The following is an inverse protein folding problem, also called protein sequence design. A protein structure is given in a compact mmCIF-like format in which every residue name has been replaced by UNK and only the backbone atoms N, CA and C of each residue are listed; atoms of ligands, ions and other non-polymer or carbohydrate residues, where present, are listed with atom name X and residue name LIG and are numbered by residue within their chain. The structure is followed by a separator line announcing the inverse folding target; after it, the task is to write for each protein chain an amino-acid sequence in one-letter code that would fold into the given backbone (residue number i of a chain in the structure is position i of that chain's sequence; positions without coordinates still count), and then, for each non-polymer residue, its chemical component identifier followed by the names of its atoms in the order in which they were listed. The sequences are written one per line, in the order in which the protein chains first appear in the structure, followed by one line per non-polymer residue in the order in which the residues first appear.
data_IF_850879676005
#
_entry.id   IF_850879676005
#
_cell.length_a   1.000
_cell.length_b   1.000
_cell.length_c   1.000
_cell.angle_alpha   90.00
_cell.angle_beta   90.00
_cell.angle_gamma   90.00
#
_symmetry.space_group_name_H-M   'P 1'
#
loop_
_entity.id
_entity.type
_entity.pdbx_description
1 polymer ?
#
# COMPACT_ATOMS: atom_id res chain seq x y z
N UNK A 1 -7.14 15.86 10.78
CA UNK A 1 -6.33 14.89 11.14
C UNK A 1 -5.67 13.83 9.54
N UNK A 2 -6.24 13.41 8.84
CA UNK A 2 -5.56 13.12 7.60
C UNK A 2 -4.48 13.55 6.75
N UNK A 3 -5.13 14.84 6.37
CA UNK A 3 -4.08 15.78 5.73
C UNK A 3 -2.68 15.96 6.78
N UNK A 4 -3.11 16.49 7.67
CA UNK A 4 -1.99 16.97 8.73
C UNK A 4 -0.88 15.70 9.11
N UNK A 5 -1.27 14.37 9.43
CA UNK A 5 -0.19 13.50 9.33
C UNK A 5 0.12 13.24 7.67
N UNK A 6 -0.51 12.98 6.43
CA UNK A 6 -0.35 13.10 5.46
C UNK A 6 0.75 13.61 5.04
N UNK A 7 0.71 15.54 5.25
CA UNK A 7 1.47 16.50 4.77
C UNK A 7 2.82 16.47 6.06
N UNK A 8 2.72 16.14 7.07
CA UNK A 8 3.99 15.98 7.68
C UNK A 8 4.48 14.89 7.37
N UNK A 9 4.22 14.10 7.06
CA UNK A 9 4.79 13.02 6.76
C UNK A 9 5.63 13.01 5.53
N UNK A 10 5.24 13.67 4.41
CA UNK A 10 5.82 13.62 3.22
C UNK A 10 6.64 14.90 3.29
N UNK A 11 6.72 15.97 4.13
CA UNK A 11 7.47 16.76 4.57
C UNK A 11 9.01 16.53 4.77
N UNK A 12 8.95 15.23 5.83
CA UNK A 12 10.44 14.62 6.59
C UNK A 12 10.70 14.10 5.36
N UNK A 13 9.84 13.10 4.78
CA UNK A 13 10.64 11.74 3.95
C UNK A 13 10.80 11.82 2.59
N UNK A 14 10.08 12.78 1.70
CA UNK A 14 9.94 13.30 0.31
C UNK A 14 11.00 14.20 0.45
N UNK A 15 12.05 14.09 -1.25
CA UNK A 15 12.89 15.44 -1.59
C UNK A 15 11.78 16.09 -2.38
N UNK A 16 10.87 16.02 -2.85
CA UNK A 16 10.04 16.41 -3.67
C UNK A 16 8.48 16.34 -2.40
N UNK A 17 8.19 17.12 -1.55
CA UNK A 17 6.68 17.00 -1.09
C UNK A 17 5.64 17.30 -1.86
N UNK A 18 5.41 17.95 -2.79
CA UNK A 18 4.31 18.51 -3.72
C UNK A 18 3.92 16.76 -4.76
N UNK A 19 5.24 16.91 -5.63
CA UNK A 19 4.92 15.85 -6.64
C UNK A 19 4.77 14.62 -5.67
N UNK A 20 5.30 14.39 -4.52
CA UNK A 20 4.80 13.11 -3.15
C UNK A 20 2.78 13.47 -2.93
N UNK A 21 2.63 14.67 -2.76
CA UNK A 21 1.61 14.72 -2.55
C UNK A 21 0.36 13.95 -3.67
N UNK A 22 0.58 14.65 -4.54
CA UNK A 22 0.27 14.75 -5.99
C UNK A 22 -0.05 13.35 -6.19
N UNK A 23 0.86 12.50 -6.39
CA UNK A 23 0.92 11.34 -6.84
C UNK A 23 0.18 10.48 -5.40
N UNK A 24 0.25 10.77 -4.27
CA UNK A 24 -0.33 10.05 -3.42
C UNK A 24 -2.11 10.06 -3.22
N UNK A 25 -2.37 11.05 -3.91
CA UNK A 25 -3.90 11.90 -3.89
C UNK A 25 -4.28 11.27 -5.37
N UNK A 26 -3.31 11.48 -6.35
CA UNK A 26 -3.96 10.49 -7.25
C UNK A 26 -4.48 8.97 -7.30
N UNK A 27 -3.52 8.43 -6.88
CA UNK A 27 -3.27 7.00 -6.42
C UNK A 27 -4.81 6.42 -5.49
N UNK A 28 -4.96 7.96 -4.50
CA UNK A 28 -6.14 7.65 -4.02
C UNK A 28 -7.13 8.14 -3.47
N UNK A 29 -7.50 8.48 -5.20
CA UNK A 29 -8.47 9.17 -5.67
C UNK A 29 -9.28 10.59 -5.02
N UNK A 30 -7.86 11.10 -4.85
CA UNK A 30 -7.47 12.36 -4.25
C UNK A 30 -8.70 12.54 -2.73
N UNK A 31 -8.45 11.34 -1.89
CA UNK A 31 -8.81 11.35 -0.86
C UNK A 31 -10.38 11.94 -0.48
N UNK A 32 -11.55 11.20 -1.94
CA UNK A 32 -12.88 11.82 -1.60
C UNK A 32 -13.68 10.98 -0.82
N UNK A 33 -13.22 9.99 -0.53
CA UNK A 33 -13.92 8.62 -0.31
C UNK A 33 -12.47 8.59 1.12
N UNK A 34 -13.42 9.51 2.33
CA UNK A 34 -12.38 9.81 3.38
C UNK A 34 -13.38 8.63 4.36
N UNK A 35 -12.58 7.43 4.57
CA UNK A 35 -13.16 6.59 5.91
C UNK A 35 -11.78 6.75 6.26
N UNK A 36 -12.56 5.47 7.98
CA UNK A 36 -11.64 5.16 9.01
C UNK A 36 -9.90 4.70 8.92
N UNK A 37 -9.86 4.13 7.73
CA UNK A 37 -8.78 3.01 7.09
C UNK A 37 -7.87 4.15 6.96
N UNK A 38 -8.63 5.94 5.79
CA UNK A 38 -7.54 6.67 5.20
C UNK A 38 -6.89 7.43 6.62
N UNK A 39 -7.71 7.82 7.43
CA UNK A 39 -6.98 8.58 8.80
C UNK A 39 -5.80 7.52 9.36
N UNK A 40 -7.06 6.49 9.99
CA UNK A 40 -5.67 5.17 9.93
C UNK A 40 -4.53 5.09 9.18
N UNK A 41 -4.07 4.96 8.12
CA UNK A 41 -3.22 4.83 7.07
C UNK A 41 -2.05 6.17 6.98
N UNK A 42 -2.84 7.15 7.36
CA UNK A 42 -2.13 8.62 7.59
C UNK A 42 -1.51 8.61 8.73
N UNK A 43 -1.43 8.22 9.60
CA UNK A 43 -1.15 8.05 10.92
C UNK A 43 0.40 7.22 10.92
N UNK A 44 -0.26 5.97 10.41
CA UNK A 44 1.02 4.89 9.67
C UNK A 44 2.09 5.66 8.88
N UNK A 45 1.74 6.31 7.79
CA UNK A 45 2.43 6.75 7.13
C UNK A 45 3.54 8.10 7.62
N UNK A 46 2.79 8.61 9.05
CA UNK A 46 3.29 9.47 9.98
C UNK A 46 4.69 8.51 10.94
N UNK A 47 3.99 7.22 11.00
CA UNK A 47 4.99 6.33 12.07
C UNK A 47 6.28 6.23 11.46
N UNK A 48 6.38 6.15 10.01
CA UNK A 48 7.63 5.60 9.43
C UNK A 48 8.96 7.01 9.79
N UNK A 49 8.40 8.39 9.93
CA UNK A 49 9.31 8.52 10.77
C UNK A 49 10.31 8.33 11.85
N UNK A 50 9.28 8.38 12.61
CA UNK A 50 9.78 7.02 13.77
C UNK A 50 10.47 6.19 14.20
N UNK A 51 10.02 5.12 12.35
CA UNK A 51 11.10 4.37 12.36
C UNK A 51 12.27 4.46 12.06
N UNK A 52 12.32 5.57 11.18
CA UNK A 52 13.67 6.23 10.21
C UNK A 52 14.77 6.79 11.52
N UNK A 53 13.90 7.43 12.29
CA UNK A 53 14.52 7.99 13.60
C UNK A 53 14.76 7.11 14.72
N UNK A 54 14.89 5.88 14.48
CA UNK A 54 15.20 5.23 16.06
C UNK A 54 14.10 4.68 17.03
N UNK A 55 12.79 5.29 16.63
CA UNK A 55 12.00 5.61 17.77
C UNK A 55 10.83 4.80 18.12
N UNK A 56 11.49 3.58 18.45
CA UNK A 56 10.37 1.94 18.67
C UNK A 56 9.28 2.71 19.35
N UNK A 57 9.15 3.85 20.86
CA UNK A 57 7.69 3.70 21.87
C UNK A 57 7.41 4.61 21.02
N UNK A 58 7.59 5.92 20.53
CA UNK A 58 6.91 6.87 19.53
C UNK A 58 6.03 5.94 18.26
N UNK A 59 6.64 5.09 17.84
CA UNK A 59 6.43 4.25 16.85
C UNK A 59 4.99 3.63 17.09
N UNK A 60 5.20 2.90 18.19
CA UNK A 60 4.30 2.17 18.87
C UNK A 60 3.21 3.06 19.33
N UNK A 61 3.49 3.56 19.87
CA UNK A 61 2.11 4.41 20.46
C UNK A 61 1.16 5.07 19.19
N UNK A 62 2.27 5.50 17.82
CA UNK A 62 1.04 5.77 16.63
C UNK A 62 0.49 4.90 16.54
N UNK A 63 1.24 3.67 15.91
CA UNK A 63 0.29 2.49 16.00
C UNK A 63 -0.60 2.03 16.37
N UNK A 64 -0.76 2.05 17.55
CA UNK A 64 -1.80 1.81 18.87
C UNK A 64 -3.31 2.43 18.67
N UNK A 65 -2.41 3.92 18.95
CA UNK A 65 -3.64 5.28 18.26
C UNK A 65 -4.52 4.57 16.80
N UNK A 66 -3.48 4.32 15.62
CA UNK A 66 -3.73 3.92 14.73
C UNK A 66 -4.82 2.46 14.57
N UNK A 67 -4.26 1.40 15.63
CA UNK A 67 -5.04 0.51 15.51
C UNK A 67 -6.65 0.90 16.24
N UNK A 68 -6.66 1.91 16.96
CA UNK A 68 -7.86 2.18 18.27
C UNK A 68 -9.09 2.36 16.88
N UNK A 69 -8.39 3.15 15.93
CA UNK A 69 -9.64 3.70 14.60
C UNK A 69 -9.78 2.55 13.49
N UNK A 70 -8.56 2.02 13.42
CA UNK A 70 -8.73 0.87 12.18
C UNK A 70 -7.47 -0.56 12.62
N UNK A 71 -8.56 -1.58 13.46
CA UNK A 71 -7.74 -2.40 13.74
C UNK A 71 -6.76 -3.34 12.70
N UNK A 72 -6.59 -2.80 11.34
CA UNK A 72 -5.84 -3.44 10.24
C UNK A 72 -4.71 -2.92 10.48
N UNK A 73 -4.41 -1.62 11.18
CA UNK A 73 -3.10 -1.10 11.72
C UNK A 73 -1.92 -1.56 12.26
N UNK A 74 -2.27 -2.71 13.22
CA UNK A 74 -1.79 -3.42 13.81
C UNK A 74 -1.15 -4.38 12.76
N UNK A 75 -1.31 -5.00 11.82
CA UNK A 75 -0.44 -5.15 11.25
C UNK A 75 1.01 -4.65 10.46
N UNK A 76 1.04 -3.26 11.05
CA UNK A 76 1.90 -2.66 10.19
C UNK A 76 3.06 -2.28 11.45
N UNK A 77 2.79 -3.12 12.74
CA UNK A 77 3.97 -3.81 13.48
C UNK A 77 5.29 -3.75 13.09
N UNK A 78 5.21 -5.05 12.51
CA UNK A 78 6.31 -5.50 11.50
C UNK A 78 7.36 -4.31 10.89
N UNK A 79 6.84 -3.68 10.27
CA UNK A 79 7.60 -2.43 9.73
C UNK A 79 8.72 -1.87 10.32
N UNK A 80 8.46 -1.82 11.86
CA UNK A 80 9.67 -1.11 12.41
C UNK A 80 11.12 -2.29 11.87
N UNK A 81 11.17 -3.35 12.05
CA UNK A 81 11.97 -4.18 11.60
C UNK A 81 12.58 -4.16 10.53
N UNK A 82 11.06 -4.53 9.76
CA UNK A 82 11.37 -4.64 7.86
C UNK A 82 12.06 -3.42 7.05
N UNK A 83 12.02 -2.21 8.10
CA UNK A 83 12.50 -1.10 7.54
C UNK A 83 13.71 -1.31 7.45
N UNK A 84 14.33 -1.78 8.71
CA UNK A 84 15.79 -1.62 8.93
C UNK A 84 16.84 -3.14 8.44
N UNK A 85 16.16 -3.88 7.53
CA UNK A 85 16.02 -5.04 7.24
C UNK A 85 17.38 -5.27 5.76
N UNK A 86 18.59 -5.22 5.85
CA UNK A 86 18.97 -4.90 4.32
C UNK A 86 18.91 -6.08 3.57
N UNK A 87 17.81 -6.24 2.78
CA UNK A 87 17.48 -7.09 1.73
C UNK A 87 18.49 -7.31 0.39
N UNK A 88 19.05 -8.44 0.29
CA UNK A 88 19.70 -8.08 -1.19
C UNK A 88 19.01 -8.57 -2.11
N UNK A 89 19.27 -8.38 -3.60
CA UNK A 89 18.59 -7.96 -4.70
C UNK A 89 18.14 -9.76 -5.01
N UNK A 90 18.96 -10.67 -4.36
CA UNK A 90 18.71 -12.24 -4.69
C UNK A 90 17.87 -12.65 -4.09
N UNK A 91 17.60 -11.92 -2.64
CA UNK A 91 16.88 -12.78 -1.77
C UNK A 91 15.10 -12.08 -2.12
N UNK A 92 15.45 -10.70 -2.27
CA UNK A 92 14.18 -9.90 -2.56
C UNK A 92 13.36 -10.34 -3.62
N UNK A 93 13.81 -11.23 -4.58
CA UNK A 93 13.31 -11.96 -6.06
C UNK A 93 13.30 -13.45 -5.48
N UNK A 94 13.68 -14.08 -4.46
CA UNK A 94 13.12 -15.17 -3.76
C UNK A 94 12.06 -14.79 -3.14
N UNK A 95 12.25 -14.32 -2.39
CA UNK A 95 11.21 -14.02 -1.74
C UNK A 95 9.92 -13.46 -1.88
N UNK A 96 9.81 -12.82 -3.47
CA UNK A 96 8.77 -12.51 -4.18
C UNK A 96 8.04 -14.10 -5.13
N UNK A 97 8.99 -14.46 -5.51
CA UNK A 97 9.07 -15.86 -6.64
C UNK A 97 8.13 -16.52 -5.50
N UNK A 98 8.73 -16.96 -4.43
CA UNK A 98 8.39 -17.62 -3.36
C UNK A 98 6.72 -17.32 -2.69
N UNK A 99 6.24 -15.92 -2.48
CA UNK A 99 5.17 -15.36 -2.40
C UNK A 99 4.22 -15.79 -3.34
N UNK A 100 4.46 -15.09 -4.82
CA UNK A 100 3.51 -15.96 -5.52
C UNK A 100 3.33 -17.09 -5.69
N UNK A 101 4.46 -17.74 -5.81
CA UNK A 101 4.31 -19.78 -6.07
C UNK A 101 3.19 -20.28 -4.82
N UNK A 102 3.37 -19.37 -3.15
CA UNK A 102 2.47 -19.82 -2.17
C UNK A 102 1.13 -19.34 -2.36
N UNK A 103 1.17 -18.28 -2.75
CA UNK A 103 -0.61 -17.35 -2.66
C UNK A 103 -1.08 -18.45 -3.80
N UNK A 104 -0.42 -18.84 -4.87
CA UNK A 104 -1.14 -19.60 -6.01
C UNK A 104 -1.51 -20.73 -5.61
N UNK A 105 -0.67 -21.62 -4.81
CA UNK A 105 -0.67 -22.82 -4.62
C UNK A 105 -1.74 -23.07 -3.13
N UNK A 106 -1.14 -22.54 -2.48
CA UNK A 106 -1.83 -23.09 -0.84
C UNK A 106 -3.55 -21.52 -0.53
N UNK A 107 -4.53 -22.36 -0.41
CA UNK A 107 -5.56 -21.29 0.35
C UNK A 107 -5.32 -20.86 1.55
N UNK A 108 -5.29 -19.69 1.87
CA UNK A 108 -5.05 -19.04 3.21
C UNK A 108 -6.48 -18.96 3.87
N UNK A 109 -7.00 -19.12 3.50
CA UNK A 109 -8.95 -19.41 3.89
C UNK A 109 -8.29 -19.84 5.46
N UNK A 110 -8.30 -21.15 5.34
CA UNK A 110 -8.38 -22.02 6.96
C UNK A 110 -7.45 -21.86 7.75
N UNK A 111 -6.15 -21.09 7.14
CA UNK A 111 -5.34 -20.73 8.47
C UNK A 111 -6.30 -19.44 9.29
N UNK A 112 -6.48 -18.54 8.23
CA UNK A 112 -7.50 -17.16 8.49
C UNK A 112 -8.59 -17.68 9.78
N UNK A 113 -9.57 -18.36 9.37
CA UNK A 113 -10.44 -19.05 9.79
C UNK A 113 -9.53 -19.73 11.40
N UNK A 114 -8.69 -20.72 11.26
CA UNK A 114 -8.33 -21.39 12.62
C UNK A 114 -7.43 -19.97 13.71
N UNK A 115 -7.37 -19.21 12.63
CA UNK A 115 -6.71 -17.86 13.94
C UNK A 115 -7.69 -17.26 14.44
N UNK A 116 -8.85 -16.98 13.47
CA UNK A 116 -10.25 -16.19 13.98
C UNK A 116 -10.88 -17.30 15.47
N UNK A 117 -11.03 -18.58 14.94
CA UNK A 117 -11.24 -19.49 15.91
C UNK A 117 -10.35 -19.68 17.45
N UNK A 118 -9.23 -19.43 16.97
CA UNK A 118 -8.58 -19.15 18.14
C UNK A 118 -8.66 -17.59 18.87
N UNK A 119 -8.55 -16.57 18.60
CA UNK A 119 -9.00 -15.60 18.68
C UNK A 119 -10.35 -15.18 19.68
N UNK A 120 -11.65 -16.23 18.97
CA UNK A 120 -12.35 -16.26 19.39
C UNK A 120 -13.43 -14.95 19.55
N UNK A 121 -14.63 -15.39 19.69
CA UNK A 121 -16.13 -14.65 19.67
C UNK A 121 -15.90 -13.04 18.85
N UNK A 122 -15.53 -11.93 18.31
CA UNK A 122 -15.80 -10.74 17.84
C UNK A 122 -14.77 -10.90 17.05
N UNK A 123 -13.98 -12.09 16.61
CA UNK A 123 -12.70 -11.99 16.19
C UNK A 123 -12.78 -12.96 14.90
N UNK A 124 -13.48 -13.92 15.11
CA UNK A 124 -14.10 -15.27 14.32
C UNK A 124 -15.07 -14.67 13.68
N UNK A 125 -16.13 -14.11 14.58
CA UNK A 125 -17.25 -13.82 13.32
C UNK A 125 -16.95 -12.64 12.00
N UNK A 126 -15.87 -11.93 12.95
CA UNK A 126 -15.34 -10.79 11.53
C UNK A 126 -14.33 -11.41 10.31
N UNK A 127 -14.05 -12.35 10.84
CA UNK A 127 -12.74 -13.12 9.87
C UNK A 127 -14.03 -13.68 8.98
N UNK A 128 -15.06 -14.53 9.33
CA UNK A 128 -16.23 -15.60 8.84
C UNK A 128 -16.42 -14.75 7.49
N UNK A 129 -17.12 -13.39 7.89
CA UNK A 129 -17.87 -12.17 7.97
C UNK A 129 -17.22 -11.93 6.10
N UNK A 130 -15.72 -11.67 6.43
CA UNK A 130 -14.97 -11.29 5.05
C UNK A 130 -15.06 -12.32 4.51
N UNK A 131 -14.80 -13.27 4.83
CA UNK A 131 -14.84 -14.75 4.12
C UNK A 131 -15.87 -15.10 3.41
N UNK A 132 -17.33 -14.90 3.75
CA UNK A 132 -18.78 -15.66 3.47
C UNK A 132 -18.84 -14.24 2.56
N UNK A 133 -18.84 -13.31 2.90
CA UNK A 133 -18.91 -12.10 1.55
C UNK A 133 -17.77 -11.92 0.24
N UNK A 134 -17.63 -13.39 -0.11
CA UNK A 134 -16.34 -13.27 -0.80
C UNK A 134 -16.91 -12.38 -1.80
N UNK A 135 -15.81 -11.41 -2.48
CA UNK A 135 -15.89 -10.03 -2.86
C UNK A 135 -17.28 -9.22 -2.57
N UNK A 136 -17.04 -8.03 -2.49
CA UNK A 136 -18.04 -7.23 -2.37
C UNK A 136 -18.90 -6.79 -3.86
N UNK A 137 -19.92 -7.34 -3.74
CA UNK A 137 -20.40 -7.68 -5.32
C UNK A 137 -21.05 -6.31 -5.96
N UNK A 138 -20.10 -5.42 -5.57
CA UNK A 138 -20.52 -3.76 -6.25
C UNK A 138 -18.82 -2.92 -6.37
N UNK A 139 -17.87 -4.07 -5.55
CA UNK A 139 -16.53 -3.21 -6.37
C UNK A 139 -15.86 -4.19 -7.29
N UNK A 140 -15.55 -3.59 -8.45
CA UNK A 140 -15.31 -4.54 -9.60
C UNK A 140 -16.28 -5.03 -10.76
N UNK A 141 -17.41 -3.96 -10.79
CA UNK A 141 -18.66 -4.81 -11.84
C UNK A 141 -18.15 -4.74 -12.98
N UNK A 142 -17.07 -4.32 -13.61
CA UNK A 142 -16.34 -5.24 -14.92
C UNK A 142 -15.51 -5.88 -15.25
N UNK A 143 -14.41 -6.31 -13.76
CA UNK A 143 -13.25 -7.04 -14.08
C UNK A 143 -13.42 -8.10 -13.12
N UNK A 144 -12.75 -9.37 -13.78
CA UNK A 144 -12.85 -10.27 -12.97
C UNK A 144 -11.63 -10.62 -11.92
N UNK A 145 -11.85 -11.46 -10.44
CA UNK A 145 -11.04 -11.53 -9.97
C UNK A 145 -9.41 -11.44 -10.26
N UNK A 146 -9.58 -12.56 -10.86
CA UNK A 146 -8.20 -12.67 -11.84
C UNK A 146 -7.35 -11.37 -12.31
N UNK A 147 -8.43 -10.91 -12.90
CA UNK A 147 -7.97 -9.63 -14.11
C UNK A 147 -7.25 -8.67 -12.54
N UNK A 148 -8.32 -8.40 -11.53
CA UNK A 148 -7.90 -7.42 -10.43
C UNK A 148 -6.24 -7.42 -10.06
N UNK A 149 -6.32 -9.23 -9.64
CA UNK A 149 -4.98 -9.71 -9.25
C UNK A 149 -3.81 -9.55 -10.07
N UNK A 150 -4.16 -9.53 -11.28
CA UNK A 150 -2.87 -9.58 -12.47
C UNK A 150 -2.52 -8.08 -12.77
N UNK A 151 -3.15 -7.18 -12.55
CA UNK A 151 -3.34 -5.64 -12.87
C UNK A 151 -2.57 -5.15 -12.05
N UNK A 152 -2.87 -5.70 -10.58
CA UNK A 152 -2.57 -5.15 -9.27
C UNK A 152 -1.07 -5.95 -8.77
N UNK A 153 -0.41 -7.08 -9.62
CA UNK A 153 0.51 -7.61 -9.26
C UNK A 153 1.52 -6.92 -9.61
N UNK A 154 1.05 -7.26 -11.63
CA UNK A 154 2.44 -6.49 -12.59
C UNK A 154 2.43 -5.41 -12.60
N UNK A 155 1.72 -4.36 -12.03
CA UNK A 155 2.03 -3.35 -11.80
C UNK A 155 2.80 -2.97 -10.53
N UNK A 156 3.11 -3.28 -9.70
CA UNK A 156 3.76 -3.60 -8.62
C UNK A 156 4.99 -4.01 -8.97
N UNK A 157 5.13 -5.05 -9.57
CA UNK A 157 6.61 -5.43 -10.22
C UNK A 157 7.16 -4.59 -10.99
N UNK A 158 6.28 -4.22 -11.86
CA UNK A 158 6.90 -2.94 -12.55
C UNK A 158 7.63 -1.69 -11.81
N UNK A 159 6.56 -1.21 -10.75
CA UNK A 159 7.48 -0.19 -10.19
C UNK A 159 8.72 -0.47 -9.22
N UNK A 160 8.25 -1.82 -8.59
CA UNK A 160 9.39 -2.11 -7.85
C UNK A 160 10.98 -2.33 -8.94
N UNK A 161 10.56 -2.99 -10.18
CA UNK A 161 11.91 -2.89 -10.98
C UNK A 161 11.90 -1.77 -10.91
N UNK A 162 11.61 -0.88 -11.60
CA UNK A 162 11.92 0.89 -11.51
C UNK A 162 12.19 1.51 -10.33
N UNK A 163 12.26 0.91 -9.52
CA UNK A 163 12.77 1.36 -7.78
C UNK A 163 14.09 0.79 -7.67
N UNK A 164 14.24 -0.20 -8.08
CA UNK A 164 15.59 -0.65 -8.02
C UNK A 164 16.87 -0.57 -9.13
N UNK A 165 16.40 -0.22 -9.86
CA UNK A 165 16.86 0.68 -11.37
C UNK A 165 17.73 1.75 -11.03
N UNK A 166 16.59 2.57 -11.00
CA UNK A 166 16.78 3.92 -11.19
C UNK A 166 17.34 4.79 -9.61
N UNK A 167 16.71 4.26 -8.21
CA UNK A 167 17.23 4.86 -7.33
C UNK A 167 18.43 4.63 -7.12
N UNK A 168 19.62 5.62 -6.66
CA UNK A 168 20.88 5.79 -6.75
C UNK A 168 21.29 5.02 -5.40
N UNK A 169 22.36 4.13 -5.09
CA UNK A 169 22.94 3.61 -4.31
C UNK A 169 22.79 4.14 -2.90
N UNK A 170 23.54 5.72 -3.17
CA UNK A 170 23.58 6.41 -2.14
C UNK A 170 22.06 7.28 -1.22
N UNK A 171 20.79 7.13 -2.28
CA UNK A 171 19.79 7.58 -2.04
C UNK A 171 19.32 6.20 -1.18
N UNK A 172 19.65 4.67 -1.62
CA UNK A 172 19.10 3.42 -1.16
C UNK A 172 19.70 3.42 0.20
N UNK A 173 20.97 4.08 0.50
CA UNK A 173 21.61 4.03 2.38
C UNK A 173 20.86 4.82 3.23
N UNK A 174 20.07 5.71 2.70
CA UNK A 174 19.53 7.16 3.70
C UNK A 174 18.15 7.12 4.28
N UNK A 175 17.28 7.54 2.98
CA UNK A 175 15.55 7.34 3.17
C UNK A 175 15.03 6.03 2.55
N UNK A 176 15.73 6.05 1.12
CA UNK A 176 15.19 5.39 0.15
C UNK A 176 15.17 3.48 0.34
N UNK A 177 15.78 3.21 1.34
CA UNK A 177 15.92 1.47 1.64
C UNK A 177 15.33 1.18 2.25
N UNK A 178 14.74 1.63 3.73
CA UNK A 178 13.89 1.12 4.38
C UNK A 178 12.35 1.20 3.59
N UNK A 179 11.89 2.49 2.57
CA UNK A 179 10.99 2.34 2.28
C UNK A 179 11.02 1.26 1.14
N UNK A 180 11.60 1.11 0.33
CA UNK A 180 12.15 -0.13 -0.23
C UNK A 180 12.04 -1.49 0.18
N UNK A 181 12.37 -1.66 1.34
CA UNK A 181 11.69 -2.71 1.92
C UNK A 181 10.33 -2.96 2.44
N UNK A 182 10.00 -1.45 3.15
CA UNK A 182 8.52 -1.95 3.35
C UNK A 182 7.62 -2.25 2.13
N UNK A 183 8.23 -1.42 0.87
CA UNK A 183 7.15 -1.33 0.04
C UNK A 183 7.36 -2.88 -0.89
N UNK A 184 8.42 -3.68 -1.05
CA UNK A 184 9.07 -4.93 -1.22
C UNK A 184 8.16 -5.99 -0.41
N UNK A 185 8.01 -6.09 0.60
CA UNK A 185 6.88 -6.54 1.97
C UNK A 185 5.71 -6.47 1.53
N UNK A 186 4.99 -5.93 1.22
CA UNK A 186 4.22 -5.37 0.77
C UNK A 186 3.49 -6.45 -0.77
N UNK A 187 4.95 -6.11 -1.87
CA UNK A 187 5.15 -6.85 -2.91
C UNK A 187 4.92 -8.14 -2.51
N UNK A 188 5.37 -8.58 -1.57
CA UNK A 188 5.58 -10.42 -1.36
C UNK A 188 4.27 -11.06 -1.16
N UNK A 189 3.79 -10.08 -0.03
CA UNK A 189 2.89 -10.95 1.01
C UNK A 189 1.44 -10.47 0.10
N UNK A 190 1.53 -9.25 -0.70
CA UNK A 190 0.33 -9.52 -1.57
C UNK A 190 -0.47 -10.44 -2.00
N UNK A 191 0.29 -11.20 -2.83
CA UNK A 191 -0.49 -12.69 -3.51
C UNK A 191 -1.19 -13.42 -2.26
N UNK A 192 -0.57 -13.56 -0.84
CA UNK A 192 -0.93 -14.18 -0.10
C UNK A 192 -2.35 -13.74 0.88
N UNK A 193 -2.39 -12.23 1.13
CA UNK A 193 -3.40 -11.62 1.36
C UNK A 193 -4.38 -11.82 0.48
N UNK A 194 -4.39 -11.52 -1.03
CA UNK A 194 -5.32 -11.33 -1.90
C UNK A 194 -5.90 -13.13 -2.13
N UNK A 195 -5.10 -13.99 -2.02
CA UNK A 195 -6.04 -15.27 -1.90
C UNK A 195 -7.04 -15.66 -1.09
N UNK A 196 -6.73 -14.90 0.18
CA UNK A 196 -7.88 -15.28 0.88
C UNK A 196 -9.52 -14.06 0.86
N UNK A 197 -9.35 -12.63 0.66
CA UNK A 197 -10.12 -12.02 0.21
C UNK A 197 -9.62 -10.76 0.10
N UNK A 198 -9.84 -9.78 -0.86
CA UNK A 198 -9.43 -8.68 -1.61
C UNK A 198 -9.35 -7.36 -0.26
N UNK A 199 -10.51 -8.01 1.10
CA UNK A 199 -10.53 -6.98 2.29
C UNK A 199 -9.37 -7.09 2.96
N UNK A 200 -8.23 -8.45 3.02
CA UNK A 200 -7.46 -8.47 3.63
C UNK A 200 -6.33 -8.00 3.36
N UNK A 201 -6.14 -7.42 1.73
CA UNK A 201 -5.26 -6.97 0.82
C UNK A 201 -5.00 -5.48 1.63
N UNK A 202 -6.04 -4.86 2.16
CA UNK A 202 -5.97 -3.91 2.90
C UNK A 202 -5.00 -3.34 3.93
N UNK A 203 -4.51 -4.59 4.90
CA UNK A 203 -3.72 -4.69 5.54
C UNK A 203 -2.34 -4.64 5.18
N UNK A 204 -2.28 -4.21 4.04
CA UNK A 204 -0.96 -3.87 3.20
C UNK A 204 -1.13 -2.55 2.61
N UNK A 205 -2.08 -1.67 2.54
CA UNK A 205 -1.82 -0.45 2.14
C UNK A 205 -1.17 0.65 2.80
N UNK A 206 -0.81 0.36 3.99
CA UNK A 206 0.48 1.57 4.57
C UNK A 206 1.72 1.14 4.19
N UNK A 207 2.21 0.16 4.03
CA UNK A 207 3.23 -0.15 3.30
C UNK A 207 3.11 0.17 1.49
N UNK A 208 2.26 -0.05 0.92
CA UNK A 208 2.40 0.44 -0.23
C UNK A 208 1.89 1.72 -0.45
N UNK A 209 1.93 2.66 0.23
CA UNK A 209 1.82 3.93 0.13
C UNK A 209 3.37 4.35 0.10
N UNK A 210 4.02 3.81 0.60
CA UNK A 210 5.76 4.31 0.35
C UNK A 210 6.18 4.09 -1.14
N UNK A 211 5.31 4.01 -2.25
CA UNK A 211 5.26 4.00 -3.60
C UNK A 211 5.58 5.20 -4.10
N UNK A 212 4.45 6.12 -3.26
CA UNK A 212 4.63 7.54 -3.55
C UNK A 212 5.64 8.82 -3.49
N UNK A 213 6.31 7.57 -2.32
CA UNK A 213 7.89 8.48 -1.80
C UNK A 213 8.30 8.06 -2.70
N UNK A 214 8.59 6.68 -3.11
CA UNK A 214 10.21 6.34 -4.31
C UNK A 214 9.85 6.60 -5.46
N UNK A 215 8.86 6.65 -6.01
CA UNK A 215 8.42 7.19 -7.16
C UNK A 215 9.01 8.83 -7.23
N UNK A 216 9.00 9.31 -5.79
CA UNK A 216 9.27 10.62 -5.93
C UNK A 216 11.31 10.79 -5.75
N UNK A 217 11.56 9.78 -5.22
CA UNK A 217 13.20 9.73 -5.12
C UNK A 217 13.66 9.11 -6.52
N UNK A 218 12.99 8.49 -7.22
CA UNK A 218 13.47 8.43 -8.72
C UNK A 218 13.95 9.50 -9.67
N UNK A 219 12.82 10.18 -9.22
CA UNK A 219 12.62 11.37 -10.56
C UNK A 219 14.01 12.16 -9.86
N UNK A 220 14.48 12.33 -8.29
CA UNK A 220 15.14 12.86 -7.50
C UNK A 220 16.72 12.15 -8.12
N UNK A 221 16.81 11.03 -8.22
CA UNK A 221 17.89 9.94 -8.66
C UNK A 221 18.32 10.18 -10.17
N UNK A 222 17.78 10.74 -11.00
CA UNK A 222 18.00 11.55 -12.53
C UNK A 222 18.51 12.47 -12.58
N UNK A 223 19.68 12.28 -13.44
CA UNK A 223 20.81 13.45 -13.40
C UNK A 223 20.31 14.86 -14.15
N UNK A 224 19.43 14.53 -15.17
CA UNK A 224 19.85 15.79 -15.95
C UNK A 224 17.81 16.10 -15.90
N UNK A 225 17.56 17.18 -15.89
CA UNK A 225 16.66 18.08 -15.64
C UNK A 225 15.50 17.35 -16.65
N UNK A 226 15.84 17.83 -18.10
CA UNK A 226 15.20 16.60 -19.08
C UNK A 226 14.62 15.64 -18.70
N UNK A 227 15.12 14.72 -18.57
CA UNK A 227 14.84 13.38 -18.07
C UNK A 227 14.14 13.26 -16.72
N UNK A 228 14.44 14.33 -15.63
CA UNK A 228 13.31 14.40 -14.74
C UNK A 228 11.88 15.06 -15.14
N UNK A 229 12.02 15.96 -15.81
CA UNK A 229 10.65 16.65 -16.50
C UNK A 229 9.81 16.00 -17.20
N UNK A 230 10.55 14.46 -18.26
CA UNK A 230 9.78 13.49 -18.75
C UNK A 230 9.48 12.48 -17.55
N UNK A 231 10.06 11.75 -16.54
CA UNK A 231 9.73 11.22 -15.99
C UNK A 231 8.24 11.07 -15.22
N UNK A 232 8.51 13.02 -14.49
CA UNK A 232 7.48 13.24 -13.87
C UNK A 232 6.17 13.58 -14.72
N UNK A 233 6.49 13.89 -15.70
CA UNK A 233 5.25 13.63 -16.91
C UNK A 233 4.45 12.19 -16.95
N UNK A 234 5.80 11.45 -16.70
CA UNK A 234 5.34 10.11 -17.46
C UNK A 234 4.18 9.45 -15.71
N UNK A 235 4.78 9.94 -14.84
CA UNK A 235 3.51 9.32 -13.71
C UNK A 235 2.55 10.27 -13.40
N UNK A 236 2.26 11.46 -14.13
CA UNK A 236 1.40 12.32 -13.86
C UNK A 236 0.69 11.20 -14.87
N UNK A 237 0.95 10.66 -16.39
CA UNK A 237 0.05 9.86 -17.35
C UNK A 237 -0.56 8.68 -16.14
N UNK A 238 0.43 7.99 -15.58
CA UNK A 238 -0.23 7.07 -14.80
C UNK A 238 -0.91 6.97 -13.88
N UNK A 239 -0.66 8.48 -13.27
CA UNK A 239 -1.84 8.71 -12.61
C UNK A 239 -2.73 8.82 -12.81
N UNK A 240 -2.91 9.86 -14.31
CA UNK A 240 -4.51 9.73 -15.19
C UNK A 240 -5.28 8.62 -14.87
N UNK A 241 -4.23 7.94 -15.91
CA UNK A 241 -4.74 6.11 -16.37
C UNK A 241 -5.60 5.47 -14.82
N UNK A 242 -4.97 5.27 -13.60
CA UNK A 242 -5.17 4.83 -12.76
C UNK A 242 -6.21 5.59 -12.10
N UNK A 243 -6.62 6.94 -12.47
CA UNK A 243 -7.78 7.47 -12.14
C UNK A 243 -9.52 7.21 -12.52
N UNK A 244 -8.77 7.44 -13.99
CA UNK A 244 -9.58 6.67 -15.03
C UNK A 244 -10.57 5.59 -15.29
N UNK A 245 -9.25 4.53 -14.81
CA UNK A 245 -9.82 3.69 -13.98
C UNK A 245 -10.88 2.77 -13.24
N UNK A 246 -10.37 3.91 -12.47
CA UNK A 246 -11.07 3.98 -10.90
C UNK A 246 -12.65 4.37 -10.86
N UNK A 247 -12.71 5.73 -11.92
CA UNK A 247 -13.89 5.98 -12.07
C UNK A 247 -14.54 5.67 -13.17
N UNK A 248 -14.23 5.22 -14.34
CA UNK A 248 -14.81 3.98 -15.23
C UNK A 248 -14.83 2.71 -14.95
N UNK A 249 -14.18 1.99 -14.88
CA UNK A 249 -14.01 0.74 -14.57
C UNK A 249 -14.47 -0.18 -13.38
N UNK A 250 -13.56 0.29 -12.41
CA UNK A 250 -13.81 0.00 -10.80
C UNK A 250 -14.90 0.49 -10.05
N UNK A 251 -15.90 1.65 -10.75
CA UNK A 251 -16.98 2.02 -10.09
C UNK A 251 -18.20 2.32 -11.28
N UNK A 252 -18.14 1.71 -12.42
CA UNK A 252 -18.84 1.82 -13.53
C UNK A 252 -19.49 3.25 -13.81
N UNK A 253 -19.26 4.50 -13.83
CA UNK A 253 -18.78 5.44 -14.30
C UNK A 253 -20.54 6.10 -13.23
N UNK A 254 -21.85 5.55 -14.09
CA UNK A 254 -23.42 6.10 -13.62
C UNK A 254 -23.12 5.81 -12.05
N UNK A 255 -22.84 4.62 -11.21
CA UNK A 255 -23.21 4.56 -9.54
C UNK A 255 -22.16 5.18 -9.19
N UNK A 256 -21.25 6.37 -9.03
CA UNK A 256 -20.81 7.03 -8.44
C UNK A 256 -21.30 8.25 -7.86
N UNK A 257 -22.32 7.71 -7.00
CA UNK A 257 -22.88 8.63 -6.17
C UNK A 257 -22.40 7.80 -5.07
N UNK A 258 -21.87 8.72 -4.21
CA UNK A 258 -21.31 7.80 -2.80
C UNK A 258 -22.15 7.96 -1.44
N UNK A 259 -23.31 8.30 -1.90
CA UNK A 259 -24.90 8.03 -0.93
C UNK A 259 -25.95 7.78 -1.63
N UNK A 260 -25.82 6.57 -2.38
CA UNK A 260 -27.12 6.19 -3.11
C UNK A 260 -28.25 5.40 -1.83
N UNK A 261 -28.30 6.49 -0.80
CA UNK A 261 -29.39 5.67 0.32
C UNK A 261 -30.29 6.81 1.31
N UNK A 262 -30.95 7.76 0.74
CA UNK A 262 -31.46 8.22 1.26
C UNK A 262 -32.96 8.17 0.31
N UNK A 263 -33.27 7.05 0.34
CA UNK A 263 -35.03 6.93 0.05
C UNK A 263 -35.17 5.30 1.10
#
# INVERSE_FOLDING_TARGET
MLFTFQTAAIKRLSPFPMTTLMLLWGSNFCGIFFVRQSVSTAILLFSIVMIRDRRLLAFLVLVFLAGLIHRSAFAFLPAYWIYQFHFSNRRAVLAIVCGILIGSIIDFSDYFSSIGSFLGGMYEAKIEGYMSRGADMSFNAGQTAAQLYMRSMLGRLLLLLLFVLFIKKKHKITIGGGMLNLFTFAVVLLPVFSSVTNTFSRMLTPYMYCQSLLLTLVIFSLSSDVRKFWCFALFIAMMAVQLYMKLFVDYGGEAYLPFGTIL
#
